data_IF_561677881720
#
_entry.id   IF_561677881720
#
_cell.length_a   1.000
_cell.length_b   1.000
_cell.length_c   1.000
_cell.angle_alpha   90.00
_cell.angle_beta   90.00
_cell.angle_gamma   90.00
#
_symmetry.space_group_name_H-M   'P 1'
#
loop_
_entity.id
_entity.type
_entity.pdbx_description
1 polymer ?
#
# COMPACT_ATOMS: atom_id res chain seq x y z
N UNK A 1 -1.93 -14.83 -9.48
CA UNK A 1 -3.56 -14.11 -9.03
C UNK A 1 -3.99 -14.17 -7.61
N UNK A 2 -4.58 -13.29 -6.45
CA UNK A 2 -4.84 -13.72 -5.58
C UNK A 2 -6.29 -14.20 -5.72
N UNK A 3 -6.72 -15.26 -4.83
CA UNK A 3 -7.56 -15.73 -4.48
C UNK A 3 -8.65 -15.07 -3.53
N UNK A 4 -9.49 -14.27 -3.91
CA UNK A 4 -10.33 -13.44 -3.05
C UNK A 4 -11.26 -13.97 -2.04
N UNK A 5 -11.96 -15.32 -2.17
CA UNK A 5 -12.48 -15.64 -0.90
C UNK A 5 -11.17 -16.41 -0.37
N UNK A 6 -9.68 -16.31 -0.17
CA UNK A 6 -9.04 -17.14 1.07
C UNK A 6 -8.65 -15.37 1.27
N UNK A 7 -8.80 -14.31 0.75
CA UNK A 7 -8.22 -13.34 1.15
C UNK A 7 -8.96 -12.44 1.91
N UNK A 8 -10.13 -12.51 1.80
CA UNK A 8 -11.52 -12.44 3.14
C UNK A 8 -11.12 -13.29 4.11
N UNK A 9 -11.11 -14.65 3.98
CA UNK A 9 -10.87 -15.37 4.79
C UNK A 9 -9.90 -15.02 5.94
N UNK A 10 -8.66 -14.89 5.44
CA UNK A 10 -7.59 -14.76 6.54
C UNK A 10 -7.53 -13.20 6.77
N UNK A 11 -8.33 -12.72 6.04
CA UNK A 11 -8.64 -10.98 6.62
C UNK A 11 -9.37 -11.38 8.07
N UNK A 12 -10.56 -11.98 7.90
CA UNK A 12 -11.43 -12.34 8.94
C UNK A 12 -11.10 -13.17 10.22
N UNK A 13 -10.30 -14.15 9.78
CA UNK A 13 -9.35 -14.48 11.08
C UNK A 13 -8.37 -13.90 11.65
N UNK A 14 -7.85 -13.17 10.89
CA UNK A 14 -6.47 -12.42 11.61
C UNK A 14 -7.82 -11.44 12.59
N UNK A 15 -8.44 -10.79 11.94
CA UNK A 15 -9.52 -10.08 13.20
C UNK A 15 -10.08 -10.79 14.51
N UNK A 16 -10.43 -11.61 13.99
CA UNK A 16 -10.83 -12.64 14.80
C UNK A 16 -9.72 -13.05 16.23
N UNK A 17 -8.53 -13.43 15.44
CA UNK A 17 -7.35 -13.88 16.56
C UNK A 17 -7.04 -12.64 16.64
N UNK A 18 -6.51 -11.34 16.44
CA UNK A 18 -6.46 -10.51 16.84
C UNK A 18 -7.07 -9.73 18.33
N UNK A 19 -8.41 -10.05 17.92
CA UNK A 19 -9.10 -9.39 18.91
C UNK A 19 -9.03 -10.28 20.44
N UNK A 20 -8.96 -11.39 20.17
CA UNK A 20 -8.15 -12.49 21.61
C UNK A 20 -6.89 -12.00 22.27
N UNK A 21 -6.11 -11.88 21.32
CA UNK A 21 -4.80 -11.44 21.80
C UNK A 21 -4.00 -9.82 22.16
N UNK A 22 -4.97 -9.33 21.51
CA UNK A 22 -4.37 -7.76 21.76
C UNK A 22 -5.47 -6.86 22.42
N UNK A 23 -5.08 -6.33 23.36
CA UNK A 23 -6.36 -5.11 23.71
C UNK A 23 -6.75 -4.19 22.58
N UNK A 24 -5.74 -3.56 22.15
CA UNK A 24 -5.59 -2.34 21.09
C UNK A 24 -5.66 -2.71 19.58
N UNK A 25 -6.58 -3.87 19.32
CA UNK A 25 -7.02 -4.90 17.71
C UNK A 25 -7.51 -3.37 17.30
N UNK A 26 -6.86 -3.34 15.46
CA UNK A 26 -7.24 -2.56 14.40
C UNK A 26 -7.94 -3.43 13.70
N UNK A 27 -9.23 -2.79 13.31
CA UNK A 27 -10.39 -3.33 12.22
C UNK A 27 -9.14 -3.35 11.29
N UNK A 28 -9.33 -4.86 10.36
CA UNK A 28 -8.40 -4.45 9.22
C UNK A 28 -9.16 -4.37 7.73
N UNK A 29 -10.13 -3.40 7.93
CA UNK A 29 -10.57 -2.90 6.91
C UNK A 29 -10.89 -1.11 7.04
N UNK A 30 -10.65 -0.37 8.03
CA UNK A 30 -9.86 0.64 8.13
C UNK A 30 -8.91 1.28 7.69
N UNK A 31 -9.04 2.31 6.93
CA UNK A 31 -8.04 2.69 5.88
C UNK A 31 -7.57 3.68 7.24
N UNK A 32 -5.69 3.86 6.64
CA UNK A 32 -5.07 5.01 7.12
C UNK A 32 -4.87 6.06 6.01
N UNK A 33 -4.60 7.40 6.35
CA UNK A 33 -3.92 8.21 5.21
C UNK A 33 -2.87 8.65 5.69
N UNK A 34 -1.75 8.11 4.67
CA UNK A 34 -0.52 8.17 4.33
C UNK A 34 -0.01 9.37 3.59
N UNK A 35 0.85 10.74 4.28
CA UNK A 35 1.41 11.23 2.92
C UNK A 35 2.49 10.62 1.87
N UNK A 36 1.90 10.63 0.84
CA UNK A 36 2.79 9.22 -0.23
C UNK A 36 4.15 9.94 -0.17
N UNK A 37 4.70 11.14 -0.17
CA UNK A 37 6.23 11.55 -0.38
C UNK A 37 6.63 11.02 1.23
N UNK A 38 6.33 10.54 2.31
CA UNK A 38 7.01 9.87 3.76
C UNK A 38 7.40 8.60 3.59
N UNK A 39 6.77 7.82 2.87
CA UNK A 39 7.53 6.16 2.81
C UNK A 39 8.61 5.99 1.85
N UNK A 40 10.06 5.69 2.31
CA UNK A 40 11.17 5.93 1.62
C UNK A 40 10.99 4.26 1.18
N UNK A 41 10.91 3.49 1.80
CA UNK A 41 10.91 2.09 1.54
C UNK A 41 9.35 1.15 0.97
N UNK A 42 9.86 0.04 0.02
CA UNK A 42 9.14 -0.92 0.14
C UNK A 42 9.37 -2.39 0.03
N UNK A 43 8.50 -3.51 0.50
CA UNK A 43 8.87 -4.93 0.48
C UNK A 43 7.18 -5.20 -0.07
N UNK A 44 7.61 -6.48 -1.18
CA UNK A 44 6.74 -6.56 -1.45
C UNK A 44 6.34 -8.38 -0.80
N UNK A 45 4.98 -8.37 -0.01
CA UNK A 45 4.74 -9.68 0.47
C UNK A 45 3.54 -10.09 -0.56
N UNK A 46 3.20 -11.73 0.16
CA UNK A 46 1.89 -12.02 -0.50
C UNK A 46 0.81 -11.43 0.09
N UNK A 47 -0.22 -11.34 -0.62
CA UNK A 47 -1.63 -10.50 -0.32
C UNK A 47 -2.22 -11.78 0.06
N UNK A 48 -1.88 -13.44 -0.09
CA UNK A 48 -2.83 -14.59 0.17
C UNK A 48 -3.13 -14.40 1.35
N UNK A 49 -2.34 -13.33 2.37
CA UNK A 49 -3.13 -13.70 4.10
C UNK A 49 -3.63 -12.70 4.56
N UNK A 50 -4.73 -12.40 3.40
CA UNK A 50 -5.29 -10.86 3.64
C UNK A 50 -4.69 -9.78 4.85
N UNK A 51 -5.61 -8.72 4.80
CA UNK A 51 -5.55 -7.52 6.20
C UNK A 51 -5.13 -8.14 7.34
N UNK A 52 -4.65 -6.61 7.96
CA UNK A 52 -5.03 -6.74 9.46
C UNK A 52 -3.69 -7.82 10.30
N UNK A 53 -2.71 -8.38 9.51
CA UNK A 53 -1.72 -9.55 10.16
C UNK A 53 -0.98 -8.80 11.43
N UNK A 54 -0.97 -9.16 11.88
CA UNK A 54 0.19 -9.07 13.26
C UNK A 54 1.28 -10.15 13.26
N UNK A 55 2.69 -10.02 13.03
CA UNK A 55 3.77 -10.67 12.92
C UNK A 55 4.95 -10.11 13.15
N UNK A 56 6.29 -10.66 14.01
CA UNK A 56 7.58 -10.99 14.23
C UNK A 56 8.00 -10.77 12.59
N UNK A 57 9.67 -10.50 13.12
CA UNK A 57 10.66 -11.20 11.92
C UNK A 57 11.42 -9.69 11.81
N UNK A 58 11.70 -10.30 10.91
CA UNK A 58 13.01 -9.18 10.18
C UNK A 58 12.73 -8.29 8.95
N UNK A 59 11.12 -8.83 8.62
CA UNK A 59 10.78 -8.61 6.85
C UNK A 59 10.74 -6.54 7.31
N UNK A 60 11.12 -6.03 8.15
CA UNK A 60 10.74 -4.66 8.36
C UNK A 60 12.07 -3.78 8.46
N UNK A 61 13.35 -4.59 8.41
CA UNK A 61 14.25 -4.00 8.18
C UNK A 61 14.99 -3.42 7.00
N UNK A 62 16.17 -2.60 7.24
CA UNK A 62 16.19 -1.68 6.13
C UNK A 62 16.91 -2.85 4.99
N UNK A 63 17.99 -3.86 5.10
CA UNK A 63 18.28 -5.01 4.58
C UNK A 63 17.47 -5.83 3.94
N UNK A 64 16.26 -5.67 4.29
CA UNK A 64 15.02 -6.81 3.89
C UNK A 64 14.07 -5.81 2.63
N UNK A 65 14.01 -4.44 2.75
CA UNK A 65 13.62 -3.93 1.97
C UNK A 65 14.19 -3.25 0.72
N UNK A 66 13.44 -2.09 0.06
CA UNK A 66 14.16 -1.92 -1.28
C UNK A 66 13.85 -0.41 -1.10
N UNK A 67 14.36 0.76 -1.76
CA UNK A 67 13.99 2.08 -2.03
C UNK A 67 12.98 2.28 -3.22
N UNK A 68 11.85 3.03 -2.58
CA UNK A 68 10.93 3.40 -3.47
C UNK A 68 11.42 3.76 -4.88
N UNK A 69 12.22 4.74 -4.85
CA UNK A 69 12.78 5.26 -6.13
C UNK A 69 13.63 4.69 -6.55
N UNK A 70 14.24 3.59 -6.48
CA UNK A 70 15.48 3.08 -7.13
C UNK A 70 14.37 1.39 -7.44
N UNK A 71 13.96 2.01 -8.65
CA UNK A 71 12.99 0.97 -9.62
C UNK A 71 12.45 1.43 -11.01
N UNK A 72 12.27 0.38 -11.93
CA UNK A 72 12.38 0.61 -13.27
C UNK A 72 10.86 1.46 -13.53
N UNK A 73 10.10 0.93 -12.77
CA UNK A 73 9.12 1.82 -12.80
C UNK A 73 8.55 2.49 -12.12
N UNK A 74 9.33 3.29 -11.54
CA UNK A 74 9.40 4.62 -10.58
C UNK A 74 10.03 5.36 -11.53
N UNK A 75 11.06 5.44 -12.50
CA UNK A 75 11.69 5.62 -13.39
C UNK A 75 11.20 6.01 -14.72
N UNK A 76 10.60 4.88 -15.45
CA UNK A 76 9.68 4.98 -16.09
C UNK A 76 8.44 5.90 -16.38
N UNK A 77 7.66 5.80 -15.13
CA UNK A 77 6.68 6.80 -14.63
C UNK A 77 6.83 8.67 -14.27
N UNK A 78 8.25 8.43 -13.69
CA UNK A 78 8.87 9.98 -13.64
C UNK A 78 9.24 10.54 -15.16
N UNK A 79 9.80 9.33 -16.23
CA UNK A 79 10.04 10.09 -17.27
C UNK A 79 8.78 10.14 -17.94
N UNK A 80 7.88 9.58 -18.44
CA UNK A 80 6.60 9.66 -18.86
C UNK A 80 5.94 10.77 -18.06
N UNK A 81 5.64 11.24 -17.04
CA UNK A 81 4.32 11.99 -16.74
C UNK A 81 5.44 13.27 -16.27
N UNK A 82 6.62 13.15 -15.61
CA UNK A 82 7.51 14.55 -14.89
C UNK A 82 8.87 14.86 -16.63
N UNK A 83 9.08 14.54 -17.06
CA UNK A 83 10.03 14.59 -18.40
C UNK A 83 9.14 14.51 -20.01
N UNK A 84 7.73 14.33 -19.95
CA UNK A 84 7.24 14.15 -21.23
C UNK A 84 7.40 13.28 -22.19
N UNK A 85 7.99 12.17 -22.03
CA UNK A 85 8.69 11.06 -23.01
C UNK A 85 7.64 10.15 -22.59
N UNK A 86 7.39 9.53 -24.28
CA UNK A 86 6.42 8.61 -24.89
C UNK A 86 6.91 7.73 -24.29
N UNK A 87 6.01 6.40 -23.94
CA UNK A 87 6.13 5.30 -23.20
C UNK A 87 6.90 4.48 -23.71
N UNK A 88 6.87 4.51 -24.85
CA UNK A 88 7.71 3.62 -25.67
C UNK A 88 9.52 3.71 -25.44
N UNK A 89 9.77 4.83 -25.06
CA UNK A 89 11.47 5.18 -24.82
C UNK A 89 11.49 5.01 -23.22
N UNK A 90 10.72 4.84 -22.24
CA UNK A 90 10.66 5.09 -20.99
C UNK A 90 11.56 3.62 -20.62
N UNK A 91 11.80 3.13 -19.25
CA UNK A 91 12.50 2.49 -18.59
C UNK A 91 11.51 1.31 -17.91
N UNK A 92 10.02 1.67 -18.03
CA UNK A 92 8.81 0.99 -17.41
C UNK A 92 8.65 0.50 -18.63
N UNK A 93 8.89 0.64 -20.50
CA UNK A 93 8.78 -0.07 -21.67
C UNK A 93 9.44 -1.05 -21.56
N UNK A 94 10.83 -0.85 -21.32
CA UNK A 94 12.14 -1.59 -21.07
C UNK A 94 11.76 -3.00 -20.23
N UNK A 95 11.26 -2.37 -19.43
CA UNK A 95 10.96 -3.28 -18.32
C UNK A 95 10.13 -4.25 -18.40
N UNK A 96 8.94 -4.32 -19.04
CA UNK A 96 7.73 -4.76 -19.64
C UNK A 96 8.12 -5.45 -20.98
N UNK A 97 8.86 -5.09 -21.74
CA UNK A 97 9.07 -5.60 -23.14
C UNK A 97 10.66 -7.06 -22.50
N UNK A 98 11.29 -6.26 -21.56
CA UNK A 98 12.20 -7.76 -21.26
C UNK A 98 11.92 -8.77 -20.44
N UNK A 99 10.42 -8.33 -19.28
CA UNK A 99 10.20 -9.46 -18.93
C UNK A 99 8.90 -10.30 -19.51
N UNK A 100 8.28 -9.86 -20.35
CA UNK A 100 7.57 -10.43 -21.66
C UNK A 100 8.23 -11.35 -22.44
N UNK A 101 9.78 -10.89 -22.43
CA UNK A 101 10.58 -11.92 -23.55
C UNK A 101 11.05 -13.24 -23.00
N UNK A 102 11.28 -12.38 -21.48
CA UNK A 102 12.53 -13.53 -20.83
C UNK A 102 11.64 -14.13 -20.06
N UNK A 103 10.22 -14.00 -19.02
CA UNK A 103 9.69 -14.75 -18.09
C UNK A 103 8.30 -15.07 -19.06
N UNK A 104 8.05 -14.36 -20.21
CA UNK A 104 6.69 -15.17 -20.88
C UNK A 104 5.93 -14.23 -20.68
N UNK A 105 5.94 -13.20 -19.45
CA UNK A 105 4.46 -12.54 -19.22
C UNK A 105 5.09 -11.67 -18.05
N UNK A 106 4.37 -10.19 -18.18
CA UNK A 106 4.97 -9.21 -17.56
C UNK A 106 2.96 -9.23 -16.52
N UNK A 107 3.22 -9.54 -15.12
CA UNK A 107 2.29 -9.27 -14.20
C UNK A 107 1.04 -9.75 -14.50
N UNK A 108 0.94 -11.04 -15.31
CA UNK A 108 0.14 -11.67 -16.00
C UNK A 108 -0.43 -11.16 -17.65
N UNK A 109 0.23 -10.31 -17.83
CA UNK A 109 -0.09 -9.91 -19.50
C UNK A 109 0.98 -10.59 -20.18
N UNK A 110 0.73 -11.80 -21.26
CA UNK A 110 1.57 -12.28 -21.91
C UNK A 110 2.15 -11.44 -23.25
N UNK A 111 1.48 -10.46 -23.35
CA UNK A 111 1.68 -9.61 -24.83
C UNK A 111 2.23 -8.06 -24.59
N UNK A 112 2.89 -7.82 -25.26
CA UNK A 112 3.47 -6.17 -25.26
C UNK A 112 2.39 -5.63 -26.02
N UNK A 113 1.54 -5.78 -26.55
CA UNK A 113 0.23 -4.60 -27.49
C UNK A 113 -1.12 -4.66 -26.48
N UNK A 114 -0.75 -5.40 -26.07
CA UNK A 114 -1.78 -5.47 -24.54
C UNK A 114 -1.35 -4.39 -23.60
N UNK A 115 -0.51 -4.39 -23.12
CA UNK A 115 -0.22 -3.75 -22.73
C UNK A 115 0.35 -1.43 -23.00
N UNK A 116 0.54 -1.87 -24.36
CA UNK A 116 0.57 -0.66 -24.89
C UNK A 116 -1.38 -0.09 -25.14
N UNK A 117 -2.27 -1.04 -25.35
CA UNK A 117 -3.54 -0.57 -25.85
C UNK A 117 -4.06 -0.35 -24.71
N UNK A 118 -3.95 -1.35 -23.64
CA UNK A 118 -4.66 -1.36 -22.47
C UNK A 118 -4.51 -0.74 -21.39
N UNK A 119 -2.86 -1.20 -20.89
CA UNK A 119 -2.09 -0.57 -19.55
C UNK A 119 -1.50 0.40 -19.63
N UNK A 120 -1.29 1.21 -20.29
CA UNK A 120 -0.69 2.90 -20.54
C UNK A 120 -1.86 3.96 -20.22
N UNK A 121 -2.83 3.35 -21.44
CA UNK A 121 -3.88 4.33 -21.37
C UNK A 121 -4.77 4.30 -20.22
N UNK A 122 -4.70 3.49 -19.03
CA UNK A 122 -5.68 3.30 -18.04
C UNK A 122 -4.71 4.08 -16.93
N UNK A 123 -3.13 4.13 -16.86
CA UNK A 123 -2.35 4.47 -16.26
C UNK A 123 -2.41 6.17 -16.83
N UNK A 124 -2.52 6.44 -17.62
CA UNK A 124 -2.49 7.52 -17.99
C UNK A 124 -3.78 8.42 -17.63
N UNK A 125 -5.05 7.68 -18.00
CA UNK A 125 -6.21 7.76 -17.36
C UNK A 125 -6.33 8.19 -15.94
N UNK A 126 -5.63 7.66 -14.72
CA UNK A 126 -5.50 7.76 -13.55
C UNK A 126 -4.76 8.76 -13.33
N UNK A 127 -3.39 9.62 -14.13
CA UNK A 127 -3.00 10.36 -14.04
C UNK A 127 -3.52 11.45 -13.83
N UNK A 128 -4.29 11.38 -15.14
CA UNK A 128 -5.72 12.51 -15.48
C UNK A 128 -6.37 12.94 -14.35
N UNK A 129 -7.19 12.17 -14.53
CA UNK A 129 -8.30 11.81 -13.04
C UNK A 129 -7.40 12.20 -12.27
N UNK A 130 -6.39 12.21 -11.42
CA UNK A 130 -5.52 12.31 -10.14
C UNK A 130 -5.54 13.87 -10.27
N UNK A 131 -4.89 14.42 -11.21
CA UNK A 131 -4.39 15.79 -11.63
C UNK A 131 -5.79 16.71 -11.74
N UNK A 132 -6.84 15.97 -12.15
CA UNK A 132 -8.10 16.99 -12.23
C UNK A 132 -8.95 17.14 -10.51
N UNK A 133 -9.09 16.05 -9.80
CA UNK A 133 -9.95 15.69 -8.99
C UNK A 133 -9.42 15.16 -7.50
N UNK A 134 -8.36 15.46 -7.98
CA UNK A 134 -7.43 14.91 -6.91
C UNK A 134 -7.45 13.35 -6.11
N UNK A 135 -6.67 12.94 -5.14
CA UNK A 135 -7.08 11.33 -4.76
C UNK A 135 -8.25 10.63 -4.51
N UNK A 136 -8.73 9.92 -5.18
CA UNK A 136 -10.46 9.15 -5.24
C UNK A 136 -10.27 7.90 -4.47
N UNK A 137 -10.51 7.61 -3.54
CA UNK A 137 -10.42 6.33 -2.88
C UNK A 137 -11.30 5.54 -3.87
N UNK A 138 -11.42 4.21 -3.82
CA UNK A 138 -11.76 3.10 -4.05
C UNK A 138 -12.95 2.87 -2.96
N UNK A 139 -12.57 3.06 -1.45
CA UNK A 139 -14.13 3.14 -0.65
C UNK A 139 -14.34 3.60 -0.76
N UNK A 140 -15.75 4.07 -0.44
CA UNK A 140 -17.05 4.86 -0.71
C UNK A 140 -17.43 5.29 -2.39
N UNK A 141 -16.78 4.64 -3.13
CA UNK A 141 -16.83 5.16 -4.51
C UNK A 141 -16.83 4.32 -5.03
N UNK A 142 -16.28 2.93 -5.72
CA UNK A 142 -16.45 1.76 -6.14
C UNK A 142 -17.39 0.76 -5.08
N UNK A 143 -16.72 0.62 -4.05
CA UNK A 143 -17.38 -0.58 -2.68
C UNK A 143 -17.28 0.33 -1.43
N UNK A 144 -18.44 -0.08 -0.63
CA UNK A 144 -18.61 0.73 0.54
C UNK A 144 -18.10 -0.55 1.38
N UNK A 145 -18.40 -1.84 0.99
CA UNK A 145 -17.82 -2.62 2.24
C UNK A 145 -17.09 -4.03 1.13
N UNK A 146 -16.34 -4.32 1.87
CA UNK A 146 -15.57 -5.62 1.57
C UNK A 146 -16.15 -6.54 0.52
N UNK A 147 -17.37 -6.99 0.72
CA UNK A 147 -17.94 -8.08 -0.31
C UNK A 147 -18.43 -7.35 -1.70
N UNK A 148 -18.35 -6.53 -1.54
CA UNK A 148 -18.49 -5.56 -2.77
C UNK A 148 -17.26 -5.82 -3.73
N UNK A 149 -16.08 -5.50 -3.71
CA UNK A 149 -15.38 -5.85 -4.52
C UNK A 149 -15.00 -7.65 -5.12
N UNK A 150 -14.43 -7.44 -6.55
CA UNK A 150 -14.47 -8.19 -7.53
C UNK A 150 -13.52 -9.29 -7.51
N UNK A 151 -12.29 -8.51 -7.57
CA UNK A 151 -10.70 -8.51 -7.08
C UNK A 151 -10.29 -7.68 -6.01
N UNK A 152 -9.04 -8.29 -5.34
CA UNK A 152 -8.14 -7.40 -4.25
C UNK A 152 -7.71 -6.34 -5.09
N UNK A 153 -7.14 -6.38 -6.22
CA UNK A 153 -6.75 -5.28 -6.69
C UNK A 153 -7.75 -3.74 -7.31
N UNK A 154 -9.03 -3.86 -6.95
CA UNK A 154 -10.27 -2.65 -6.35
C UNK A 154 -9.67 -2.40 -5.20
N UNK A 155 -9.12 -2.85 -4.31
CA UNK A 155 -8.45 -1.76 -3.02
C UNK A 155 -7.67 -1.06 -3.39
N UNK A 156 -7.80 -0.33 -2.15
CA UNK A 156 -6.71 0.95 -2.29
C UNK A 156 -5.54 0.36 -1.80
N UNK A 157 -3.91 1.27 -2.35
CA UNK A 157 -2.92 0.85 -1.50
C UNK A 157 -3.09 0.18 -0.30
N UNK A 158 -1.72 -0.80 -0.49
CA UNK A 158 -1.65 -1.63 1.13
C UNK A 158 0.22 -1.30 1.46
N UNK A 159 0.16 -1.23 2.70
CA UNK A 159 1.24 -0.56 3.56
C UNK A 159 1.29 -1.90 4.44
N UNK A 160 2.71 -2.36 4.91
CA UNK A 160 2.92 -2.32 6.24
C UNK A 160 3.87 -1.27 7.04
N UNK A 161 3.65 -1.68 8.60
CA UNK A 161 3.78 -0.89 9.67
C UNK A 161 4.93 -1.69 10.23
N UNK A 162 6.10 -0.90 10.36
CA UNK A 162 7.47 -2.14 10.93
C UNK A 162 7.54 -1.47 12.17
N UNK A 163 8.37 -2.30 13.02
CA UNK A 163 8.60 -2.61 14.18
C UNK A 163 8.94 -0.78 15.28
N UNK A 164 9.30 0.34 14.73
CA UNK A 164 9.01 1.09 15.03
C UNK A 164 8.13 2.14 13.86
N UNK A 165 7.13 1.88 13.62
CA UNK A 165 6.20 2.91 12.76
C UNK A 165 6.57 3.11 11.46
N UNK A 166 7.35 2.42 10.96
CA UNK A 166 7.74 2.80 9.69
C UNK A 166 6.70 1.91 8.73
N UNK A 167 6.25 3.36 8.10
CA UNK A 167 5.07 2.76 7.01
C UNK A 167 6.35 2.47 5.49
N UNK A 168 6.09 1.00 5.23
CA UNK A 168 6.38 0.22 4.39
C UNK A 168 5.64 0.08 2.87
N UNK A 169 5.65 0.36 1.40
CA UNK A 169 4.36 0.28 0.59
C UNK A 169 4.60 -1.46 0.24
N UNK A 170 3.30 -1.92 -0.01
CA UNK A 170 3.77 -3.36 -0.45
C UNK A 170 2.91 -3.52 -1.90
N UNK A 171 1.86 -2.63 -2.03
CA UNK A 171 1.03 -2.99 -3.07
C UNK A 171 0.35 -1.32 -3.76
N UNK A 172 -0.29 -1.43 -4.61
CA UNK A 172 -1.01 0.21 -5.30
C UNK A 172 0.75 1.00 -5.77
N UNK A 173 1.72 0.40 -6.24
CA UNK A 173 2.75 1.73 -6.89
C UNK A 173 2.30 2.57 -7.78
N UNK A 174 0.96 2.27 -8.80
CA UNK A 174 0.96 3.34 -9.96
C UNK A 174 0.21 4.22 -9.09
N UNK A 175 -0.58 4.11 -8.05
CA UNK A 175 -1.35 4.93 -7.68
C UNK A 175 -0.66 6.07 -6.55
N UNK A 176 0.21 4.85 -5.78
CA UNK A 176 1.68 5.60 -4.81
C UNK A 176 2.38 6.87 -5.61
N UNK A 177 2.99 6.52 -7.10
CA UNK A 177 4.08 7.29 -7.57
C UNK A 177 3.01 8.23 -8.32
N UNK A 178 1.88 8.34 -8.82
CA UNK A 178 0.96 9.22 -9.26
C UNK A 178 0.90 10.04 -8.50
N UNK A 179 0.42 9.69 -7.36
CA UNK A 179 -0.18 10.51 -6.18
C UNK A 179 1.27 11.66 -5.87
N UNK A 180 2.40 10.55 -5.72
CA UNK A 180 3.86 11.72 -5.45
C UNK A 180 4.33 12.91 -6.47
N UNK A 181 3.69 12.56 -7.83
CA UNK A 181 4.20 13.14 -8.70
C UNK A 181 3.22 14.09 -9.07
N UNK A 182 2.10 14.08 -8.57
CA UNK A 182 1.15 15.55 -8.24
C UNK A 182 1.53 16.41 -6.88
N UNK A 183 1.99 15.65 -6.00
CA UNK A 183 2.02 16.28 -4.99
C UNK A 183 0.69 16.57 -3.98
N UNK A 184 0.17 14.57 -4.10
CA UNK A 184 -0.81 15.02 -3.21
C UNK A 184 -0.29 14.96 -1.24
N UNK A 185 -1.44 15.58 -0.49
CA UNK A 185 -0.73 15.23 0.56
C UNK A 185 -1.13 13.88 1.66
N UNK A 186 -2.04 13.30 1.25
CA UNK A 186 -2.88 12.44 1.61
C UNK A 186 -3.56 11.25 0.73
N UNK A 187 -3.00 9.84 1.14
CA UNK A 187 -3.80 8.91 0.09
C UNK A 187 -4.21 7.95 1.39
N UNK A 188 -5.38 7.70 1.03
CA UNK A 188 -6.06 6.47 1.97
C UNK A 188 -4.93 5.28 1.57
N UNK A 189 -4.80 4.57 2.31
CA UNK A 189 -4.16 2.60 2.55
C UNK A 189 -3.99 1.90 3.53
N UNK A 190 -4.32 0.32 3.06
CA UNK A 190 -5.01 -0.44 4.45
C UNK A 190 -3.38 -0.75 4.63
N UNK A 191 -3.69 -1.23 5.45
CA UNK A 191 -2.94 -2.16 6.56
C UNK A 191 -2.79 -3.53 6.83
N UNK A 192 -2.15 -4.08 6.04
CA UNK A 192 -1.83 -5.77 5.44
C UNK A 192 -1.29 -6.40 6.39
N UNK A 193 -0.19 -5.93 7.13
CA UNK A 193 0.69 -6.55 8.18
C UNK A 193 0.89 -5.62 9.09
N UNK A 194 1.30 -5.59 10.25
CA UNK A 194 1.87 -4.60 11.29
C UNK A 194 3.20 -5.41 12.13
N UNK A 195 3.94 -5.51 12.76
CA UNK A 195 5.18 -6.12 13.31
C UNK A 195 4.50 -5.97 15.30
N UNK A 196 4.76 -7.15 15.48
CA UNK A 196 4.65 -6.94 16.71
C UNK A 196 5.20 -5.69 17.76
N UNK A 197 5.90 -5.53 17.81
CA UNK A 197 6.82 -4.33 18.72
C UNK A 197 5.59 -2.91 18.71
N UNK A 198 5.32 -3.09 17.16
CA UNK A 198 4.33 -2.08 16.87
C UNK A 198 3.15 -2.33 17.49
N UNK A 199 2.37 -3.63 16.97
CA UNK A 199 1.43 -3.76 17.94
C UNK A 199 1.62 -3.57 19.39
N UNK A 200 2.21 -3.22 20.20
CA UNK A 200 2.41 -3.75 21.80
C UNK A 200 2.60 -1.67 21.49
N UNK A 201 3.44 -0.87 21.01
CA UNK A 201 2.60 0.30 20.94
C UNK A 201 1.40 0.90 20.86
N UNK A 202 0.74 0.04 19.89
CA UNK A 202 -0.50 0.69 20.56
C UNK A 202 -1.13 0.16 21.47
N UNK A 203 -1.12 -0.86 22.03
CA UNK A 203 -1.61 -1.58 23.28
C UNK A 203 -1.08 -0.56 24.08
N UNK A 204 -0.05 0.38 24.05
CA UNK A 204 0.71 1.44 25.25
C UNK A 204 -0.22 2.33 24.89
N UNK A 205 -0.38 2.85 24.05
CA UNK A 205 -0.89 3.73 23.49
C UNK A 205 -2.73 4.05 23.98
N UNK A 206 -3.07 2.86 23.79
CA UNK A 206 -4.37 2.56 23.97
C UNK A 206 -4.38 2.70 25.72
N UNK A 207 -3.93 1.89 26.29
CA UNK A 207 -3.97 2.20 27.89
C UNK A 207 -3.21 3.03 28.56
N UNK A 208 -3.24 4.28 27.93
CA UNK A 208 -2.43 5.42 28.72
C UNK A 208 -3.52 6.63 28.90
N UNK A 209 -3.31 7.32 29.94
CA UNK A 209 -4.88 7.89 30.93
C UNK A 209 -5.08 8.87 29.30
N UNK A 210 -6.53 9.21 29.44
CA UNK A 210 -6.94 10.79 28.44
C UNK A 210 -6.42 10.56 27.30
N UNK A 211 -6.65 9.18 26.89
CA UNK A 211 -6.16 9.03 25.48
C UNK A 211 -5.12 9.43 24.43
N UNK A 212 -4.06 9.71 25.21
CA UNK A 212 -2.63 10.19 24.76
C UNK A 212 -1.81 9.64 24.65
N UNK A 213 -0.85 9.80 23.78
CA UNK A 213 0.43 8.66 23.40
C UNK A 213 1.34 9.35 24.60
N UNK A 214 1.78 8.44 25.23
CA UNK A 214 2.82 8.13 26.37
C UNK A 214 3.98 9.50 26.20
N UNK A 215 4.35 9.90 26.64
CA UNK A 215 5.76 10.83 26.47
C UNK A 215 7.07 10.31 26.07
N UNK A 216 7.08 8.96 26.79
CA UNK A 216 8.13 7.94 26.24
C UNK A 216 8.13 7.61 24.46
N UNK A 217 6.81 7.53 24.27
CA UNK A 217 6.15 7.10 22.69
C UNK A 217 5.94 8.94 21.78
N UNK A 218 6.02 10.13 22.50
CA UNK A 218 5.66 11.32 21.93
C UNK A 218 5.69 11.17 20.30
N UNK A 219 7.34 10.91 19.99
CA UNK A 219 7.39 10.62 18.40
C UNK A 219 6.10 10.11 17.22
N UNK A 220 5.61 9.29 17.95
CA UNK A 220 4.60 9.08 16.78
C UNK A 220 3.07 9.17 17.67
N UNK A 221 3.30 10.81 17.88
CA UNK A 221 2.10 11.17 18.44
C UNK A 221 1.10 11.35 17.10
N UNK A 222 1.30 11.65 16.20
CA UNK A 222 0.89 11.54 14.92
C UNK A 222 0.74 10.78 14.07
N UNK A 223 1.40 9.41 14.60
CA UNK A 223 1.18 8.58 13.50
C UNK A 223 0.02 7.98 12.96
N UNK A 224 -0.19 7.90 11.74
CA UNK A 224 -1.41 7.61 11.10
C UNK A 224 -2.08 6.30 11.23
N UNK A 225 -1.61 5.27 11.81
CA UNK A 225 -2.12 3.86 12.53
C UNK A 225 -2.42 4.22 14.00
N UNK A 226 -1.79 5.23 14.75
CA UNK A 226 -2.78 5.22 16.00
C UNK A 226 -3.87 6.42 16.59
N UNK A 227 -4.20 6.91 14.97
CA UNK A 227 -5.44 7.71 15.34
C UNK A 227 -6.59 7.28 15.83
N UNK A 228 -6.33 5.68 15.91
CA UNK A 228 -7.62 5.07 16.30
C UNK A 228 -7.68 4.57 17.72
N UNK A 229 -6.72 4.58 18.77
CA UNK A 229 -6.44 4.61 19.55
C UNK A 229 -5.91 5.73 20.35
N UNK A 230 -6.29 6.40 20.05
CA UNK A 230 -5.64 7.85 20.63
C UNK A 230 -7.17 8.78 20.40
N UNK A 231 -7.49 9.08 21.60
CA UNK A 231 -9.09 9.86 21.94
C UNK A 231 -8.90 11.23 21.49
#
# INVERSE_FOLDING_TARGET
MVNLPDFRYYTEWHSHANHKHYDAPADPWTQICVDPATPDRFTVVSLLWGLGRVREGTWDRPENCRHLTDNRMYEGLRQHFKEGRDWEVTAYHDWVAESIEGEGHFRGCEDLETVIEEHYPAIDELYECMREEGYRANHGNVYDHPGGIEGVHELDPMVLVGRAGEVIWTEGFHRLYVARFLGIDEIPVYVLRRHVEWQRIRERTDAAPDGKVPDDLSEYANHPDLRNVVG
#
